data_IF_022320834197
#
_entry.id   IF_022320834197
#
_cell.length_a   1.000
_cell.length_b   1.000
_cell.length_c   1.000
_cell.angle_alpha   90.00
_cell.angle_beta   90.00
_cell.angle_gamma   90.00
#
_symmetry.space_group_name_H-M   'P 1'
#
loop_
_entity.id
_entity.type
_entity.pdbx_description
1 polymer ?
#
# COMPACT_ATOMS: atom_id res chain seq x y z
N UNK A 1 24.20 -16.17 -3.60
CA UNK A 1 23.24 -15.13 -2.69
C UNK A 1 21.77 -16.38 -2.72
N UNK A 2 21.58 -16.83 -2.22
CA UNK A 2 19.85 -17.68 -2.64
C UNK A 2 18.56 -16.21 -3.02
N UNK A 3 18.28 -16.00 -3.78
CA UNK A 3 16.76 -15.32 -3.39
C UNK A 3 15.77 -15.87 -3.28
N UNK A 4 15.20 -15.38 -2.47
CA UNK A 4 13.79 -16.32 -2.17
C UNK A 4 12.63 -15.45 -2.65
N UNK A 5 11.35 -16.19 -3.75
CA UNK A 5 11.00 -15.46 -4.52
C UNK A 5 9.34 -15.92 -4.35
N UNK A 6 8.13 -14.97 -3.54
CA UNK A 6 6.72 -15.31 -3.85
C UNK A 6 6.05 -15.03 -4.92
N UNK A 7 5.70 -16.07 -5.48
CA UNK A 7 5.00 -15.88 -6.73
C UNK A 7 3.93 -16.28 -6.95
N UNK A 8 2.14 -15.44 -7.24
CA UNK A 8 1.47 -15.66 -7.04
C UNK A 8 1.34 -16.22 -8.99
N UNK A 9 0.47 -17.67 -8.54
CA UNK A 9 0.31 -18.30 -9.77
C UNK A 9 -0.77 -17.99 -10.13
N UNK A 10 -1.50 -18.13 -11.38
CA UNK A 10 -3.09 -18.48 -12.20
C UNK A 10 -3.46 -19.72 -13.11
N UNK A 11 -4.52 -19.94 -13.26
CA UNK A 11 -4.77 -20.69 -13.83
C UNK A 11 -4.96 -22.22 -13.33
N UNK A 12 -4.18 -22.51 -12.26
CA UNK A 12 -4.47 -23.85 -11.30
C UNK A 12 -6.10 -24.42 -11.02
N UNK A 13 -6.04 -25.22 -11.04
CA UNK A 13 -7.48 -26.11 -11.11
C UNK A 13 -7.73 -26.72 -10.09
N UNK A 14 -6.46 -27.83 -9.90
CA UNK A 14 -6.42 -28.96 -8.55
C UNK A 14 -4.73 -28.97 -8.05
N UNK A 15 -4.67 -29.91 -6.87
CA UNK A 15 -3.50 -29.83 -6.66
C UNK A 15 -2.39 -30.22 -6.82
N UNK A 16 -2.84 -31.32 -8.36
CA UNK A 16 -2.32 -32.24 -9.14
C UNK A 16 -1.27 -30.86 -9.90
N UNK A 17 -2.27 -30.11 -10.27
CA UNK A 17 -1.25 -29.19 -11.25
C UNK A 17 0.03 -28.26 -10.41
N UNK A 18 -0.12 -28.13 -9.11
CA UNK A 18 0.84 -27.87 -8.07
C UNK A 18 2.09 -28.34 -8.26
N UNK A 19 1.81 -29.75 -8.33
CA UNK A 19 2.69 -30.75 -8.61
C UNK A 19 3.35 -30.54 -9.62
N UNK A 20 2.50 -31.02 -10.53
CA UNK A 20 3.10 -30.81 -11.73
C UNK A 20 3.90 -29.30 -11.98
N UNK A 21 3.77 -28.11 -11.48
CA UNK A 21 4.60 -26.95 -11.76
C UNK A 21 5.76 -27.11 -10.80
N UNK A 22 5.50 -27.58 -9.32
CA UNK A 22 6.64 -28.11 -8.74
C UNK A 22 7.73 -29.09 -9.24
N UNK A 23 7.13 -30.10 -9.89
CA UNK A 23 8.24 -30.86 -10.34
C UNK A 23 8.68 -30.54 -11.48
N UNK A 24 8.19 -29.83 -12.55
CA UNK A 24 8.84 -29.37 -13.20
C UNK A 24 10.37 -27.91 -12.90
N UNK A 25 9.28 -27.09 -12.12
CA UNK A 25 11.03 -26.39 -12.08
C UNK A 25 11.55 -26.33 -11.07
N UNK A 26 11.78 -27.95 -10.22
CA UNK A 26 12.52 -28.80 -9.59
C UNK A 26 13.70 -29.71 -10.37
N UNK A 27 13.39 -29.45 -11.96
CA UNK A 27 14.15 -29.93 -12.73
C UNK A 27 15.22 -29.24 -13.34
N UNK A 28 14.84 -27.67 -13.20
CA UNK A 28 15.90 -26.27 -13.31
C UNK A 28 17.07 -26.41 -12.73
N UNK A 29 18.09 -26.45 -12.87
CA UNK A 29 19.54 -26.44 -12.27
C UNK A 29 19.58 -25.72 -11.10
N UNK A 30 19.56 -25.32 -9.96
CA UNK A 30 19.36 -24.12 -9.09
C UNK A 30 18.41 -23.73 -8.80
N UNK A 31 17.44 -24.45 -8.93
CA UNK A 31 16.28 -23.98 -8.90
C UNK A 31 15.38 -25.25 -7.73
N UNK A 32 15.14 -24.49 -6.62
CA UNK A 32 14.03 -25.22 -5.25
C UNK A 32 12.50 -24.40 -5.16
N UNK A 33 11.55 -25.49 -5.88
CA UNK A 33 10.32 -24.51 -5.85
C UNK A 33 8.95 -25.49 -5.02
N UNK A 34 8.56 -24.76 -4.20
CA UNK A 34 7.33 -25.62 -3.62
C UNK A 34 5.63 -24.79 -4.21
N UNK A 35 5.23 -25.60 -4.78
CA UNK A 35 3.93 -25.01 -5.61
C UNK A 35 2.74 -25.32 -4.17
N UNK A 36 2.05 -23.87 -3.47
CA UNK A 36 1.13 -24.04 -3.08
C UNK A 36 -0.26 -24.04 -3.62
N UNK A 37 -1.49 -24.71 -4.02
CA UNK A 37 -2.72 -24.96 -4.31
C UNK A 37 -3.60 -23.52 -3.56
N UNK A 38 -3.82 -23.94 -2.28
CA UNK A 38 -4.37 -23.33 -1.60
C UNK A 38 -4.17 -21.76 -1.52
N UNK A 39 -2.90 -21.20 -1.73
CA UNK A 39 -2.80 -19.89 -1.84
C UNK A 39 -2.15 -18.91 -3.16
N UNK A 40 -2.71 -20.39 -3.95
CA UNK A 40 -2.48 -20.10 -5.21
C UNK A 40 -0.29 -19.54 -5.68
N UNK A 41 0.27 -19.59 -4.88
CA UNK A 41 1.37 -19.34 -4.62
C UNK A 41 2.73 -20.29 -4.98
N UNK A 42 3.76 -20.28 -5.79
CA UNK A 42 4.84 -20.38 -5.84
C UNK A 42 5.91 -19.86 -4.78
N UNK A 43 6.45 -20.79 -4.00
CA UNK A 43 7.71 -20.44 -3.01
C UNK A 43 8.94 -20.70 -4.20
N UNK A 44 9.65 -19.60 -4.51
CA UNK A 44 10.51 -20.49 -5.20
C UNK A 44 12.10 -20.05 -4.43
N UNK A 45 13.51 -20.75 -4.71
CA UNK A 45 14.51 -20.31 -3.98
C UNK A 45 15.23 -20.58 -5.45
N UNK A 46 15.71 -19.73 -5.54
CA UNK A 46 16.93 -19.34 -6.93
C UNK A 46 18.61 -19.12 -6.20
N UNK A 47 19.26 -20.05 -6.67
CA UNK A 47 20.87 -19.71 -6.56
C UNK A 47 21.53 -19.05 -7.20
N UNK A 48 20.89 -18.33 -7.91
CA UNK A 48 21.19 -17.08 -9.35
C UNK A 48 20.15 -16.58 -9.44
N UNK A 49 20.16 -15.39 -9.34
CA UNK A 49 18.85 -14.29 -9.62
C UNK A 49 18.40 -14.22 -11.16
N UNK A 50 19.92 -14.81 -11.95
CA UNK A 50 19.56 -14.20 -13.54
C UNK A 50 18.70 -15.82 -13.97
N UNK A 51 18.82 -16.57 -13.25
CA UNK A 51 17.34 -18.08 -13.81
C UNK A 51 16.40 -17.85 -13.83
N UNK A 52 15.58 -16.40 -13.03
CA UNK A 52 14.08 -15.98 -13.03
C UNK A 52 13.44 -16.07 -14.50
N UNK A 53 13.86 -16.10 -15.92
CA UNK A 53 13.34 -15.69 -16.96
C UNK A 53 12.94 -17.46 -17.48
N UNK A 54 13.56 -18.51 -17.02
CA UNK A 54 14.05 -19.98 -17.38
C UNK A 54 12.31 -20.50 -16.63
N UNK A 55 12.55 -20.10 -15.36
CA UNK A 55 11.33 -20.16 -14.51
C UNK A 55 10.05 -19.79 -14.66
N UNK A 56 10.06 -18.63 -14.98
CA UNK A 56 8.97 -18.09 -15.83
C UNK A 56 8.28 -18.44 -17.30
N UNK A 57 9.46 -18.59 -17.96
CA UNK A 57 9.49 -19.48 -19.15
C UNK A 57 8.57 -20.97 -18.97
N UNK A 58 9.05 -21.56 -17.99
CA UNK A 58 8.88 -22.91 -17.70
C UNK A 58 7.24 -23.24 -17.31
N UNK A 59 6.64 -21.98 -16.13
CA UNK A 59 5.64 -21.76 -16.21
C UNK A 59 4.60 -21.64 -17.11
N UNK A 60 5.08 -20.80 -18.05
CA UNK A 60 4.08 -20.39 -19.21
C UNK A 60 3.96 -21.52 -20.33
N UNK A 61 5.29 -22.41 -20.40
CA UNK A 61 5.37 -23.37 -21.31
C UNK A 61 4.24 -24.77 -20.69
N UNK A 62 4.14 -24.73 -19.55
CA UNK A 62 3.19 -25.97 -18.95
C UNK A 62 1.61 -25.27 -18.93
N UNK A 63 1.39 -23.97 -19.46
CA UNK A 63 0.01 -23.40 -19.58
C UNK A 63 -0.74 -22.46 -18.54
N UNK A 64 0.24 -22.52 -17.92
CA UNK A 64 -0.31 -21.50 -16.12
C UNK A 64 0.23 -19.92 -16.97
N UNK A 65 -0.21 -19.35 -15.80
CA UNK A 65 0.49 -17.77 -15.71
C UNK A 65 0.28 -17.16 -14.10
N UNK A 66 1.52 -16.38 -14.33
CA UNK A 66 1.43 -15.41 -12.84
C UNK A 66 1.22 -14.56 -12.64
N UNK A 67 1.19 -13.82 -11.54
CA UNK A 67 0.50 -12.54 -11.45
C UNK A 67 1.96 -11.36 -11.66
N UNK A 68 1.81 -10.74 -12.25
CA UNK A 68 2.65 -9.42 -12.46
C UNK A 68 2.09 -7.82 -11.69
N UNK A 69 3.41 -7.12 -11.40
CA UNK A 69 2.90 -5.69 -10.85
C UNK A 69 3.51 -4.88 -12.03
N UNK A 70 2.88 -3.83 -11.88
CA UNK A 70 2.78 -2.89 -12.72
C UNK A 70 3.01 -1.42 -12.02
N UNK A 71 4.55 -1.22 -12.31
CA UNK A 71 5.18 0.00 -11.36
C UNK A 71 5.10 1.30 -12.36
N UNK A 72 4.40 2.29 -12.53
CA UNK A 72 5.11 3.77 -13.01
C UNK A 72 5.87 5.04 -12.31
N UNK A 73 6.80 5.07 -13.01
CA UNK A 73 7.67 6.04 -12.14
C UNK A 73 7.43 7.06 -12.98
N UNK A 74 6.94 9.19 -12.89
CA UNK A 74 7.55 9.95 -13.21
C UNK A 74 8.99 10.40 -13.29
N UNK A 75 9.89 10.18 -14.31
CA UNK A 75 10.82 10.63 -14.20
C UNK A 75 11.28 11.86 -14.65
N UNK A 76 12.54 12.75 -13.59
CA UNK A 76 12.75 14.32 -14.26
C UNK A 76 14.00 13.76 -15.13
N UNK A 77 14.26 14.88 -15.23
CA UNK A 77 15.97 15.13 -15.53
C UNK A 77 16.22 13.72 -17.02
N UNK A 78 15.47 13.69 -17.67
CA UNK A 78 15.44 13.21 -19.82
C UNK A 78 15.68 14.40 -20.22
N UNK A 79 16.80 14.65 -21.12
CA UNK A 79 16.62 15.87 -21.87
C UNK A 79 16.63 15.44 -23.67
N UNK A 80 16.60 13.89 -23.55
CA UNK A 80 17.10 14.03 -24.90
C UNK A 80 16.22 12.23 -25.05
N UNK A 81 15.85 11.01 -26.72
CA UNK A 81 15.45 10.38 -26.44
C UNK A 81 16.39 9.25 -26.09
N UNK A 82 17.77 9.66 -26.12
CA UNK A 82 19.40 9.14 -25.61
C UNK A 82 18.91 8.30 -24.16
N UNK A 83 18.78 9.51 -23.51
CA UNK A 83 18.07 9.06 -22.10
C UNK A 83 17.63 8.20 -21.86
N UNK A 84 16.42 8.33 -22.59
CA UNK A 84 14.66 7.39 -22.38
C UNK A 84 15.55 6.01 -22.69
N UNK A 85 16.36 6.09 -23.92
CA UNK A 85 16.89 4.22 -24.27
C UNK A 85 17.91 3.80 -23.12
N UNK A 86 18.56 4.66 -22.82
CA UNK A 86 19.80 4.39 -21.46
C UNK A 86 18.81 3.91 -20.40
N UNK A 87 18.08 4.48 -19.90
CA UNK A 87 17.53 4.23 -18.54
C UNK A 87 16.71 2.70 -19.00
N UNK A 88 15.86 2.62 -20.51
CA UNK A 88 15.09 1.56 -20.46
C UNK A 88 16.25 0.39 -20.31
N UNK A 89 17.21 0.62 -20.95
CA UNK A 89 18.05 -0.58 -21.38
C UNK A 89 18.65 -0.90 -19.46
N UNK A 90 18.72 0.08 -19.02
CA UNK A 90 19.42 -0.28 -17.12
C UNK A 90 18.20 -0.84 -16.47
N UNK A 91 17.36 -0.03 -16.67
CA UNK A 91 16.20 -0.56 -16.07
C UNK A 91 15.36 -2.36 -16.35
N UNK A 92 15.47 -2.73 -17.70
CA UNK A 92 15.12 -4.06 -17.81
C UNK A 92 16.07 -5.22 -17.72
N UNK A 93 17.56 -4.38 -17.59
CA UNK A 93 18.32 -5.34 -17.25
C UNK A 93 18.46 -5.81 -15.39
N UNK A 94 17.43 -5.48 -14.56
CA UNK A 94 17.20 -5.21 -13.34
C UNK A 94 16.51 -6.18 -12.99
N UNK A 95 17.31 -7.71 -11.80
CA UNK A 95 16.38 -8.48 -11.54
C UNK A 95 14.91 -8.48 -11.11
N UNK A 96 14.37 -9.13 -11.76
CA UNK A 96 12.30 -9.39 -11.36
C UNK A 96 11.89 -8.07 -12.36
N UNK A 97 12.49 -7.88 -13.46
CA UNK A 97 12.08 -6.48 -14.30
C UNK A 97 11.58 -7.58 -15.44
N UNK A 98 10.13 -7.98 -15.81
CA UNK A 98 9.95 -8.54 -17.03
C UNK A 98 9.88 -7.40 -18.23
N UNK A 99 9.57 -6.17 -18.06
CA UNK A 99 9.42 -5.32 -18.99
C UNK A 99 9.83 -3.72 -18.41
N UNK A 100 10.23 -3.09 -19.24
CA UNK A 100 10.27 -2.03 -18.72
C UNK A 100 10.01 -1.21 -20.10
N UNK A 101 9.53 -0.09 -20.37
CA UNK A 101 8.81 1.04 -21.43
C UNK A 101 9.20 2.34 -20.53
N UNK A 102 10.33 2.80 -21.15
CA UNK A 102 10.12 4.42 -20.59
C UNK A 102 9.85 5.70 -21.97
N UNK A 103 9.09 5.97 -22.05
CA UNK A 103 8.46 7.41 -22.12
C UNK A 103 9.06 8.76 -22.16
N UNK A 104 10.11 9.15 -23.24
CA UNK A 104 10.76 10.85 -23.22
C UNK A 104 9.66 11.87 -23.12
N UNK A 105 8.43 11.33 -24.03
CA UNK A 105 7.76 12.73 -23.79
C UNK A 105 6.62 12.75 -22.78
N UNK A 106 6.65 11.27 -22.60
CA UNK A 106 5.69 11.68 -21.16
C UNK A 106 6.05 11.88 -19.93
N UNK A 107 7.50 11.66 -20.34
CA UNK A 107 8.52 11.55 -18.29
C UNK A 107 8.17 10.88 -17.84
N UNK A 108 8.09 9.72 -18.43
CA UNK A 108 7.49 8.04 -17.77
C UNK A 108 8.38 7.24 -17.75
N UNK A 109 8.12 5.85 -16.84
CA UNK A 109 8.96 5.45 -16.74
C UNK A 109 8.23 3.97 -16.64
N UNK A 110 7.39 3.07 -17.25
CA UNK A 110 6.31 1.98 -16.88
C UNK A 110 7.17 0.60 -17.10
N UNK A 111 7.32 0.05 -15.63
CA UNK A 111 7.72 -1.21 -15.63
C UNK A 111 7.00 -2.58 -15.18
N UNK A 112 7.08 -3.62 -15.94
CA UNK A 112 6.39 -4.57 -15.16
C UNK A 112 7.34 -6.24 -14.54
N UNK A 113 6.78 -6.49 -13.14
CA UNK A 113 7.53 -6.62 -12.38
C UNK A 113 7.30 -7.93 -11.93
N UNK A 114 8.33 -9.06 -11.43
CA UNK A 114 7.32 -9.87 -10.53
C UNK A 114 7.16 -9.70 -8.96
N UNK A 115 5.93 -9.73 -8.60
CA UNK A 115 5.99 -9.44 -6.90
C UNK A 115 6.65 -9.59 -6.50
N UNK A 116 7.11 -8.85 -5.18
CA UNK A 116 8.19 -8.96 -4.12
C UNK A 116 9.48 -8.76 -4.46
N UNK A 117 9.98 -8.83 -5.66
CA UNK A 117 11.31 -8.76 -6.39
C UNK A 117 11.73 -7.72 -5.63
N UNK A 118 11.24 -6.83 -6.49
CA UNK A 118 11.79 -4.95 -6.17
C UNK A 118 10.71 -4.68 -5.52
N UNK A 119 11.13 -3.53 -4.55
CA UNK A 119 10.61 -2.41 -3.82
C UNK A 119 10.41 -1.42 -4.57
N UNK A 120 9.58 -0.86 -4.50
CA UNK A 120 9.24 0.84 -5.55
C UNK A 120 10.24 1.95 -4.95
N UNK A 121 10.52 1.76 -3.60
CA UNK A 121 11.94 2.48 -3.19
C UNK A 121 13.18 1.92 -3.56
N UNK A 122 13.63 0.55 -3.61
CA UNK A 122 14.76 0.63 -4.75
C UNK A 122 15.22 0.49 -5.41
N UNK A 123 13.99 0.47 -6.69
CA UNK A 123 13.91 1.31 -7.97
C UNK A 123 13.82 2.36 -8.28
N UNK A 124 13.34 3.38 -7.07
CA UNK A 124 13.79 4.98 -7.64
C UNK A 124 15.40 5.19 -6.98
N UNK A 125 15.81 4.49 -5.46
CA UNK A 125 17.06 4.64 -5.47
C UNK A 125 17.58 4.48 -6.91
N UNK A 126 17.74 3.20 -7.89
CA UNK A 126 18.46 2.43 -8.23
C UNK A 126 18.28 3.65 -9.68
N UNK A 127 17.11 4.41 -9.84
CA UNK A 127 16.72 5.33 -10.79
C UNK A 127 17.77 6.75 -10.60
N UNK A 128 17.95 7.06 -9.26
CA UNK A 128 18.63 7.98 -8.85
C UNK A 128 20.00 8.03 -9.16
N UNK A 129 20.16 7.08 -9.28
CA UNK A 129 22.18 6.29 -9.24
C UNK A 129 22.46 6.89 -10.29
N UNK A 130 21.48 6.12 -11.22
CA UNK A 130 21.73 6.72 -12.71
C UNK A 130 21.82 8.50 -13.35
N UNK A 131 21.44 8.89 -12.26
CA UNK A 131 21.05 10.38 -12.49
C UNK A 131 19.78 11.19 -12.61
N UNK A 132 19.06 10.24 -13.01
CA UNK A 132 17.41 10.67 -12.93
C UNK A 132 16.44 11.14 -11.46
N UNK A 133 15.52 11.56 -11.52
CA UNK A 133 14.70 11.92 -10.53
C UNK A 133 13.36 10.95 -10.61
N UNK A 134 13.20 10.64 -9.81
CA UNK A 134 12.07 9.45 -9.99
C UNK A 134 11.29 9.76 -8.68
N UNK A 135 10.02 9.67 -9.46
CA UNK A 135 8.73 9.75 -8.29
C UNK A 135 7.39 8.67 -8.79
N UNK A 136 7.01 7.94 -7.69
CA UNK A 136 5.93 7.21 -7.80
C UNK A 136 4.79 7.90 -8.61
N UNK A 137 4.17 7.44 -9.70
CA UNK A 137 3.11 7.82 -9.96
C UNK A 137 1.91 7.39 -8.93
N UNK A 138 0.96 8.36 -9.37
CA UNK A 138 -0.25 8.19 -8.51
C UNK A 138 -0.99 7.25 -8.83
N UNK A 139 -1.15 6.47 -10.01
CA UNK A 139 -1.77 5.52 -10.72
C UNK A 139 -1.31 4.22 -10.70
N UNK A 140 -0.55 4.18 -10.39
CA UNK A 140 0.08 2.92 -9.99
C UNK A 140 -0.83 2.11 -8.55
N UNK A 141 -1.02 0.32 -8.96
CA UNK A 141 -1.76 -0.56 -8.30
C UNK A 141 -0.68 -0.34 -6.72
N UNK A 142 0.32 -0.32 -6.55
CA UNK A 142 0.85 0.51 -4.97
C UNK A 142 0.66 1.48 -4.69
N UNK A 143 1.06 2.82 -6.02
CA UNK A 143 0.27 3.86 -4.84
C UNK A 143 -1.26 4.21 -4.65
N UNK A 144 -2.29 3.03 -5.33
CA UNK A 144 -3.55 3.31 -4.84
C UNK A 144 -3.41 2.72 -3.47
N UNK A 145 -2.66 1.31 -3.27
CA UNK A 145 -2.58 0.93 -2.14
C UNK A 145 -2.19 1.65 -0.97
N UNK A 146 -1.27 2.46 -1.63
CA UNK A 146 -0.30 3.10 -0.34
C UNK A 146 -1.59 4.44 0.19
N UNK A 147 -2.41 5.16 -0.79
CA UNK A 147 -3.09 5.97 -0.59
C UNK A 147 -4.32 5.36 0.01
N UNK A 148 -4.55 4.60 -0.16
CA UNK A 148 -5.79 3.42 0.86
C UNK A 148 -5.03 3.33 2.12
N UNK A 149 -4.08 2.81 2.57
CA UNK A 149 -3.97 2.80 4.01
C UNK A 149 -3.63 3.93 4.68
N UNK A 150 -3.16 4.92 3.70
CA UNK A 150 -2.84 6.74 4.66
C UNK A 150 -4.30 7.22 4.66
N UNK A 151 -5.09 6.73 3.46
CA UNK A 151 -6.50 7.31 4.25
C UNK A 151 -7.50 6.70 5.40
N UNK A 152 -6.98 4.88 5.45
CA UNK A 152 -7.41 4.55 6.58
C UNK A 152 -6.69 4.95 8.06
N UNK A 153 -5.16 5.14 7.94
CA UNK A 153 -4.56 5.60 9.25
C UNK A 153 -5.37 7.08 9.70
N UNK A 154 -5.39 7.73 8.54
CA UNK A 154 -6.02 9.32 8.46
C UNK A 154 -7.67 8.83 9.23
N UNK A 155 -8.58 8.41 8.78
CA UNK A 155 -9.91 8.06 9.70
C UNK A 155 -9.96 7.36 10.93
N UNK A 156 -8.81 6.54 10.83
CA UNK A 156 -8.70 5.48 12.23
C UNK A 156 -8.34 6.96 13.18
N UNK A 157 -7.34 7.78 13.13
CA UNK A 157 -6.85 8.99 13.88
C UNK A 157 -8.09 10.14 13.98
N UNK A 158 -8.61 10.55 13.01
CA UNK A 158 -10.07 10.93 12.97
C UNK A 158 -11.27 10.55 13.84
N UNK A 159 -11.81 9.58 14.28
CA UNK A 159 -12.14 8.66 14.62
C UNK A 159 -11.76 8.46 16.19
N UNK A 160 -10.71 8.67 16.35
CA UNK A 160 -9.92 8.38 17.52
C UNK A 160 -10.51 9.90 17.98
N UNK A 161 -9.72 10.90 17.21
CA UNK A 161 -10.14 12.19 17.92
C UNK A 161 -11.70 12.83 18.00
N UNK A 162 -12.47 12.12 17.51
CA UNK A 162 -14.02 12.41 17.53
C UNK A 162 -14.69 11.87 18.99
N UNK A 163 -14.17 10.27 19.26
CA UNK A 163 -14.16 9.60 20.46
C UNK A 163 -14.01 10.70 21.78
N UNK A 164 -12.89 11.31 21.68
CA UNK A 164 -12.38 11.77 22.63
C UNK A 164 -13.00 13.48 22.77
N UNK A 165 -13.27 14.18 21.63
CA UNK A 165 -14.11 14.79 22.07
C UNK A 165 -15.50 14.83 22.55
N UNK A 166 -16.61 13.27 21.98
CA UNK A 166 -17.58 13.12 22.56
C UNK A 166 -17.51 13.15 24.31
N UNK A 167 -16.07 11.96 24.24
CA UNK A 167 -16.49 11.68 25.85
C UNK A 167 -15.96 13.06 26.92
N UNK A 168 -15.03 14.09 26.16
CA UNK A 168 -15.14 15.59 27.05
C UNK A 168 -16.56 16.17 26.79
N UNK A 169 -17.53 16.24 26.05
CA UNK A 169 -18.67 16.81 25.82
C UNK A 169 -19.63 16.11 27.01
N UNK A 170 -19.76 14.76 26.95
CA UNK A 170 -20.29 13.74 27.70
C UNK A 170 -20.56 14.40 29.17
N UNK A 171 -18.86 14.14 29.34
CA UNK A 171 -18.51 14.76 31.14
C UNK A 171 -18.72 15.85 31.42
N UNK A 172 -18.92 16.71 30.38
CA UNK A 172 -19.29 18.53 30.67
C UNK A 172 -20.69 18.38 31.10
N UNK A 173 -21.34 17.81 29.86
CA UNK A 173 -22.61 17.85 29.90
C UNK A 173 -23.45 16.86 31.12
N UNK A 174 -22.92 15.86 31.68
CA UNK A 174 -23.21 15.22 33.14
C UNK A 174 -23.74 16.29 33.92
N UNK A 175 -23.36 17.11 34.82
CA UNK A 175 -23.69 17.71 35.83
C UNK A 175 -24.33 19.05 35.50
N UNK A 176 -24.55 19.14 34.46
CA UNK A 176 -25.58 20.18 33.74
C UNK A 176 -27.00 19.24 33.87
N UNK A 177 -27.50 18.14 33.76
CA UNK A 177 -28.15 17.18 33.55
C UNK A 177 -28.59 16.97 34.89
N UNK A 178 -27.54 16.57 35.77
CA UNK A 178 -27.89 16.52 37.14
C UNK A 178 -29.08 18.01 37.89
N UNK A 179 -27.84 18.82 37.59
CA UNK A 179 -29.02 20.12 37.95
C UNK A 179 -30.17 20.69 37.47
N UNK A 180 -30.23 19.66 36.03
CA UNK A 180 -32.08 19.91 35.44
C UNK A 180 -32.38 19.33 36.07
N UNK A 181 -32.29 17.64 35.99
CA UNK A 181 -33.11 17.26 37.50
C UNK A 181 -33.88 17.99 38.91
N UNK A 182 -32.61 18.34 39.66
CA UNK A 182 -32.71 19.00 40.49
C UNK A 182 -33.84 19.97 40.66
N UNK A 183 -33.76 20.76 39.47
CA UNK A 183 -35.17 21.59 39.46
C UNK A 183 -36.05 21.20 39.15
N UNK A 184 -36.14 19.73 38.52
CA UNK A 184 -37.37 18.68 38.27
C UNK A 184 -37.93 18.53 39.70
N UNK A 185 -37.37 18.23 40.92
CA UNK A 185 -37.73 18.19 41.96
C UNK A 185 -36.93 17.09 42.77
N UNK A 186 -36.79 16.21 41.69
CA UNK A 186 -36.22 14.53 41.62
C UNK A 186 -35.08 14.50 42.48
N UNK A 187 -33.92 15.87 42.35
CA UNK A 187 -32.61 15.66 43.52
C UNK A 187 -32.25 17.05 44.45
N UNK A 188 -32.05 17.10 45.63
CA UNK A 188 -31.99 18.29 46.50
C UNK A 188 -30.14 18.92 46.20
N UNK A 189 -29.93 18.63 45.02
CA UNK A 189 -28.71 19.29 44.85
C UNK A 189 -28.74 20.59 43.74
N UNK A 190 -28.06 21.90 44.25
CA UNK A 190 -28.21 22.93 43.23
C UNK A 190 -26.75 23.55 43.08
N UNK A 191 -26.76 23.25 42.03
CA UNK A 191 -24.96 23.71 41.54
C UNK A 191 -25.42 25.29 41.31
N UNK A 192 -23.99 26.19 41.34
CA UNK A 192 -24.50 27.86 42.05
C UNK A 192 -24.65 28.17 40.16
N UNK A 193 -25.33 29.30 39.83
CA UNK A 193 -25.72 29.33 38.32
C UNK A 193 -24.50 29.91 37.56
N UNK A 194 -23.33 30.32 37.95
CA UNK A 194 -21.99 30.99 37.62
C UNK A 194 -21.28 29.76 37.45
N UNK A 195 -21.16 28.46 37.98
CA UNK A 195 -20.61 27.00 37.54
C UNK A 195 -21.16 26.54 36.42
N UNK A 196 -22.82 26.56 36.26
CA UNK A 196 -22.84 26.02 35.33
C UNK A 196 -22.89 27.08 33.66
N UNK A 197 -22.66 28.04 34.08
CA UNK A 197 -22.31 28.72 33.03
C UNK A 197 -20.97 28.73 32.43
N UNK A 198 -19.83 28.26 33.37
CA UNK A 198 -18.95 28.18 32.99
C UNK A 198 -18.67 26.68 32.79
N UNK A 199 -18.92 25.60 33.00
CA UNK A 199 -19.20 24.37 32.27
C UNK A 199 -19.85 24.53 30.85
N UNK A 200 -20.83 25.16 30.49
CA UNK A 200 -21.42 25.61 29.35
C UNK A 200 -21.03 26.15 28.16
N UNK A 201 -19.44 27.34 28.57
CA UNK A 201 -19.16 28.15 27.63
C UNK A 201 -17.80 27.01 27.10
N UNK A 202 -17.31 26.33 27.04
CA UNK A 202 -16.10 25.24 26.54
C UNK A 202 -17.07 24.32 25.44
N UNK A 203 -18.44 23.96 25.72
CA UNK A 203 -19.20 23.25 24.90
C UNK A 203 -19.89 24.01 24.06
N UNK A 204 -20.32 25.34 24.19
CA UNK A 204 -20.69 26.06 23.21
C UNK A 204 -19.79 26.35 22.15
N UNK A 205 -18.25 26.67 22.49
CA UNK A 205 -17.41 27.57 21.70
C UNK A 205 -16.86 26.51 21.40
N UNK A 206 -16.03 25.62 21.67
CA UNK A 206 -14.61 24.70 21.39
C UNK A 206 -15.32 23.74 20.66
N UNK A 207 -16.67 23.16 21.28
CA UNK A 207 -17.17 22.06 20.16
C UNK A 207 -18.28 22.29 19.15
N UNK A 208 -18.97 23.23 19.61
CA UNK A 208 -19.86 23.71 18.46
C UNK A 208 -19.25 24.63 17.53
N UNK A 209 -17.75 25.47 17.86
CA UNK A 209 -16.97 25.96 16.81
C UNK A 209 -17.07 25.07 15.28
N UNK A 210 -17.52 23.93 15.74
CA UNK A 210 -17.42 22.97 14.01
C UNK A 210 -18.46 23.20 13.30
N UNK A 211 -19.46 23.04 13.88
CA UNK A 211 -21.13 23.73 13.22
C UNK A 211 -20.53 25.00 12.50
N UNK A 212 -20.05 25.94 13.32
CA UNK A 212 -19.96 27.18 12.98
C UNK A 212 -19.07 27.72 11.85
N UNK A 213 -18.67 27.03 11.68
CA UNK A 213 -17.36 26.78 10.32
C UNK A 213 -17.64 26.45 9.27
N UNK A 214 -18.80 25.61 9.36
CA UNK A 214 -19.44 24.53 8.10
C UNK A 214 -20.71 25.23 7.90
N UNK A 215 -21.00 25.92 8.05
CA UNK A 215 -22.47 27.14 7.85
C UNK A 215 -22.31 28.39 7.31
#
# INVERSE_FOLDING_TARGET
MTTHIQLPLTGMSCANCASRISAALNKLEGVKATVNFALEQAAIDLTDGDRLPEVLESIKAQGYDYGQETLTFQIGGMTCAGCAARLNKMLTALPGVISADVNFSLEQARLVLVPGMQSPAALRTRIEEIGFDAQLAQGSASGRRQQLLEREAQESAAAHQALIQVCISALLTLPLLVGMLSMAGLLHWHLPAWLELVLATPVQFWIGARFYRGA
#
